data_IF_822045661305
#
_entry.id   IF_822045661305
#
_cell.length_a   1.000
_cell.length_b   1.000
_cell.length_c   1.000
_cell.angle_alpha   90.00
_cell.angle_beta   90.00
_cell.angle_gamma   90.00
#
_symmetry.space_group_name_H-M   'P 1'
#
loop_
_entity.id
_entity.type
_entity.pdbx_description
1 polymer ?
#
# COMPACT_ATOMS: atom_id res chain seq x y z
N UNK A 1 -6.64 3.23 28.11
CA UNK A 1 -7.60 3.22 26.88
C UNK A 1 -6.83 4.17 25.96
N UNK A 2 -6.41 4.61 25.01
CA UNK A 2 -5.74 5.14 24.25
C UNK A 2 -5.40 5.16 23.16
N UNK A 3 -6.44 5.68 21.99
CA UNK A 3 -6.32 5.19 20.35
C UNK A 3 -4.61 5.87 19.78
N UNK A 4 -3.75 5.25 19.56
CA UNK A 4 -2.63 5.67 19.04
C UNK A 4 -2.61 5.88 17.87
N UNK A 5 -1.79 6.55 16.75
CA UNK A 5 -2.00 7.01 15.41
C UNK A 5 -2.14 5.60 14.43
N UNK A 6 -2.64 4.80 14.56
CA UNK A 6 -3.02 3.86 13.88
C UNK A 6 -4.39 3.99 13.14
N UNK A 7 -4.75 5.03 13.23
CA UNK A 7 -6.15 5.87 13.14
C UNK A 7 -6.05 6.17 11.38
N UNK A 8 -5.17 6.75 11.06
CA UNK A 8 -4.81 7.81 9.42
C UNK A 8 -4.85 7.09 8.61
N UNK A 9 -4.57 5.34 8.30
CA UNK A 9 -4.75 5.05 7.18
C UNK A 9 -5.91 3.94 7.00
N UNK A 10 -6.32 3.79 8.63
CA UNK A 10 -7.89 2.45 8.02
C UNK A 10 -8.98 3.36 7.97
N UNK A 11 -9.54 3.17 6.74
CA UNK A 11 -11.19 3.55 6.58
C UNK A 11 -12.45 2.93 6.69
N UNK A 12 -13.17 3.10 7.15
CA UNK A 12 -14.96 2.26 7.13
C UNK A 12 -15.19 2.32 6.00
N UNK A 13 -15.68 0.62 6.53
CA UNK A 13 -17.11 -0.30 5.53
C UNK A 13 -17.79 -0.80 6.36
N UNK A 14 -19.25 -0.99 5.76
CA UNK A 14 -20.30 -1.96 6.29
C UNK A 14 -20.91 -2.65 5.22
N UNK A 15 -20.79 -3.91 5.53
CA UNK A 15 -21.41 -4.66 5.44
C UNK A 15 -23.08 -4.59 5.59
N UNK A 16 -23.74 -4.77 4.81
CA UNK A 16 -25.43 -4.94 5.02
C UNK A 16 -25.42 -5.90 4.58
N UNK A 17 -27.03 -6.75 5.26
CA UNK A 17 -27.17 -8.22 5.06
C UNK A 17 -28.96 -7.74 5.18
N UNK A 18 -29.81 -8.01 4.43
CA UNK A 18 -31.15 -7.42 4.18
C UNK A 18 -31.87 -8.86 4.38
N UNK A 19 -33.06 -9.71 4.54
CA UNK A 19 -33.64 -11.17 5.15
C UNK A 19 -34.43 -10.46 3.84
N UNK A 20 -34.76 -11.19 2.97
CA UNK A 20 -35.99 -11.22 1.89
C UNK A 20 -37.53 -11.41 2.63
N UNK A 21 -37.59 -12.01 3.69
CA UNK A 21 -38.65 -12.72 4.02
C UNK A 21 -39.48 -11.82 5.20
N UNK A 22 -38.76 -11.06 5.98
CA UNK A 22 -38.99 -10.40 6.85
C UNK A 22 -38.44 -8.53 6.81
N UNK A 23 -37.54 -8.68 6.07
CA UNK A 23 -37.50 -7.36 5.53
C UNK A 23 -36.42 -6.90 6.61
N UNK A 24 -35.50 -7.38 7.62
CA UNK A 24 -34.30 -7.36 8.95
C UNK A 24 -33.22 -6.86 7.93
N UNK A 25 -32.71 -5.61 8.17
CA UNK A 25 -31.21 -5.50 7.81
C UNK A 25 -30.28 -5.85 8.91
N UNK A 26 -29.01 -6.41 8.76
CA UNK A 26 -28.27 -6.01 9.72
C UNK A 26 -27.12 -5.75 9.21
N UNK A 27 -26.25 -4.79 9.78
CA UNK A 27 -24.82 -4.04 9.79
C UNK A 27 -23.74 -4.45 10.14
N UNK A 28 -22.87 -4.64 9.71
CA UNK A 28 -21.36 -4.87 10.36
C UNK A 28 -20.54 -4.04 10.01
N UNK A 29 -20.25 -2.90 10.79
CA UNK A 29 -19.24 -2.09 10.37
C UNK A 29 -17.79 -2.33 10.81
N UNK A 30 -16.82 -2.79 9.70
CA UNK A 30 -15.33 -2.82 9.72
C UNK A 30 -14.54 -1.60 9.19
N UNK A 31 -13.15 -1.88 9.27
CA UNK A 31 -12.12 -1.51 8.76
C UNK A 31 -11.41 -1.77 8.02
N UNK A 32 -10.94 -1.64 6.57
CA UNK A 32 -10.31 -1.54 5.71
C UNK A 32 -8.98 -0.76 5.27
N UNK A 33 -7.59 -1.31 4.51
CA UNK A 33 -7.13 -0.73 4.62
C UNK A 33 -6.37 -0.90 2.78
N UNK A 34 -7.57 -1.58 2.34
CA UNK A 34 -6.93 -1.83 0.99
C UNK A 34 -8.33 -2.28 0.25
N UNK A 35 -9.03 -2.20 -0.59
CA UNK A 35 -9.94 -3.32 -1.53
C UNK A 35 -8.99 -3.96 -2.31
N UNK A 36 -9.86 -5.36 -2.46
CA UNK A 36 -9.17 -6.38 -3.11
C UNK A 36 -10.61 -6.92 -4.31
N UNK A 37 -10.18 -6.39 -5.14
CA UNK A 37 -10.34 -6.19 -7.08
C UNK A 37 -10.55 -7.36 -7.66
N UNK A 38 -11.90 -8.10 -7.71
CA UNK A 38 -11.63 -8.97 -8.53
C UNK A 38 -11.59 -8.62 -9.94
N UNK A 39 -10.25 -9.05 -10.56
CA UNK A 39 -10.51 -8.54 -12.28
C UNK A 39 -10.57 -9.23 -13.72
N UNK A 40 -11.07 -10.66 -13.04
CA UNK A 40 -11.69 -11.65 -14.13
C UNK A 40 -13.13 -11.53 -14.80
N UNK A 41 -13.02 -11.18 -15.95
CA UNK A 41 -13.88 -11.00 -17.08
C UNK A 41 -14.43 -9.30 -17.05
N UNK A 42 -12.88 -8.39 -16.05
CA UNK A 42 -13.15 -6.99 -15.86
C UNK A 42 -12.31 -5.96 -16.86
N UNK A 43 -12.79 -5.42 -17.95
CA UNK A 43 -11.29 -4.61 -18.89
C UNK A 43 -11.25 -3.16 -18.22
N UNK A 44 -11.89 -2.48 -16.96
CA UNK A 44 -11.70 -1.42 -16.65
C UNK A 44 -11.79 -1.40 -14.94
N UNK A 45 -10.93 -1.02 -14.61
CA UNK A 45 -10.67 -0.68 -13.18
C UNK A 45 -12.33 -0.25 -12.33
N UNK A 46 -13.08 0.61 -12.76
CA UNK A 46 -14.28 0.95 -12.39
C UNK A 46 -14.99 0.20 -12.54
N UNK A 47 -15.18 -0.73 -13.46
CA UNK A 47 -15.83 -2.07 -13.80
C UNK A 47 -15.88 -3.28 -12.36
N UNK A 48 -14.23 -3.48 -11.77
CA UNK A 48 -13.60 -4.39 -10.76
C UNK A 48 -14.82 -3.58 -9.90
N UNK A 49 -14.37 -2.43 -9.21
CA UNK A 49 -15.10 -1.46 -8.12
C UNK A 49 -16.28 -1.89 -7.79
N UNK A 50 -17.03 -1.49 -8.90
CA UNK A 50 -18.57 -1.37 -8.77
C UNK A 50 -19.11 -3.05 -8.60
N UNK A 51 -18.21 -3.81 -9.30
CA UNK A 51 -18.49 -5.72 -9.09
C UNK A 51 -18.23 -6.21 -7.63
N UNK A 52 -17.10 -5.31 -7.02
CA UNK A 52 -16.73 -5.38 -5.45
C UNK A 52 -17.86 -4.64 -4.38
N UNK A 53 -18.34 -4.15 -4.82
CA UNK A 53 -19.89 -3.27 -3.97
C UNK A 53 -21.17 -3.77 -4.67
N UNK A 54 -21.28 -4.60 -5.58
CA UNK A 54 -22.71 -5.38 -6.05
C UNK A 54 -22.96 -5.86 -4.61
N UNK A 55 -24.74 -5.84 -4.80
CA UNK A 55 -25.31 -6.90 -3.96
C UNK A 55 -25.19 -8.45 -4.65
N UNK A 56 -24.87 -9.14 -4.18
CA UNK A 56 -25.53 -10.19 -3.95
C UNK A 56 -25.98 -11.19 -3.05
N UNK A 57 -26.93 -12.07 -3.68
CA UNK A 57 -27.70 -13.22 -2.92
C UNK A 57 -27.49 -14.04 -2.37
N UNK A 58 -28.07 -14.40 -0.84
CA UNK A 58 -27.94 -15.67 -0.58
C UNK A 58 -29.16 -16.59 -0.08
N UNK A 59 -28.67 -17.61 -1.14
CA UNK A 59 -29.99 -18.32 -1.78
C UNK A 59 -29.54 -19.73 -1.42
N UNK A 60 -30.35 -21.04 -1.61
CA UNK A 60 -30.16 -22.21 -1.72
C UNK A 60 -28.82 -22.58 -0.62
N UNK A 61 -28.14 -23.39 -0.24
CA UNK A 61 -27.19 -23.93 0.41
C UNK A 61 -26.23 -22.45 1.15
N UNK A 62 -26.11 -20.97 0.26
CA UNK A 62 -25.75 -20.15 1.06
C UNK A 62 -26.86 -19.02 1.72
N UNK A 63 -27.96 -19.84 1.72
CA UNK A 63 -28.80 -18.98 2.70
C UNK A 63 -28.42 -18.38 4.03
N UNK A 64 -29.01 -17.28 3.83
CA UNK A 64 -28.73 -16.42 5.49
C UNK A 64 -29.42 -16.73 6.73
N UNK A 65 -28.97 -16.94 7.74
CA UNK A 65 -30.03 -17.43 8.86
C UNK A 65 -30.58 -16.29 9.41
N UNK A 66 -31.78 -16.10 9.54
CA UNK A 66 -32.48 -14.36 10.17
C UNK A 66 -32.39 -14.63 11.29
N UNK A 67 -32.04 -14.10 12.46
CA UNK A 67 -32.35 -13.88 14.00
C UNK A 67 -33.86 -13.71 14.05
N UNK A 68 -34.89 -13.28 13.44
CA UNK A 68 -35.95 -12.41 13.34
C UNK A 68 -36.69 -13.75 12.82
N UNK A 69 -36.84 -14.23 11.47
CA UNK A 69 -37.75 -15.34 11.32
C UNK A 69 -37.24 -16.55 11.96
N UNK A 70 -35.90 -16.76 12.80
CA UNK A 70 -35.04 -18.08 13.59
C UNK A 70 -35.07 -19.25 12.76
N UNK A 71 -34.61 -18.76 11.24
CA UNK A 71 -34.15 -20.01 10.27
C UNK A 71 -33.59 -19.37 8.98
N UNK A 72 -33.10 -19.99 8.18
CA UNK A 72 -32.53 -19.96 7.11
C UNK A 72 -33.01 -19.53 5.79
N UNK A 73 -33.22 -18.42 5.25
CA UNK A 73 -33.81 -17.56 4.60
C UNK A 73 -33.07 -17.16 3.61
N UNK A 74 -33.88 -16.65 1.94
CA UNK A 74 -32.97 -15.97 1.00
C UNK A 74 -32.83 -14.37 1.75
N UNK A 75 -31.60 -14.16 1.14
CA UNK A 75 -31.50 -12.20 1.62
C UNK A 75 -30.38 -11.99 0.87
N UNK A 76 -30.29 -10.44 1.04
CA UNK A 76 -29.23 -10.18 -0.34
C UNK A 76 -28.33 -9.11 0.92
N UNK A 77 -26.99 -9.37 0.12
CA UNK A 77 -25.27 -8.88 0.94
C UNK A 77 -24.98 -8.08 0.06
N UNK A 78 -24.37 -6.91 0.75
CA UNK A 78 -23.35 -6.06 0.16
C UNK A 78 -22.58 -5.07 0.51
N UNK A 79 -21.55 -4.61 0.47
CA UNK A 79 -20.39 -4.19 0.91
C UNK A 79 -20.96 -2.59 0.43
N UNK A 80 -20.83 -1.28 1.33
CA UNK A 80 -20.88 -0.04 1.70
C UNK A 80 -19.91 0.83 2.00
N UNK A 81 -19.31 1.31 1.53
CA UNK A 81 -18.10 2.15 1.85
C UNK A 81 -18.32 3.49 2.79
N UNK A 82 -18.56 3.68 3.69
CA UNK A 82 -18.84 4.54 4.69
C UNK A 82 -18.23 5.72 4.79
N UNK A 83 -16.30 5.98 4.76
CA UNK A 83 -15.67 6.40 4.84
C UNK A 83 -14.00 5.85 4.03
N UNK A 84 -13.49 6.91 2.93
CA UNK A 84 -12.57 6.43 2.29
C UNK A 84 -11.47 6.99 2.90
N UNK A 85 -9.98 6.60 2.88
CA UNK A 85 -9.01 6.59 3.40
C UNK A 85 -8.46 7.71 2.55
N UNK A 86 -7.66 9.03 3.04
CA UNK A 86 -6.66 9.70 2.30
C UNK A 86 -5.91 8.84 1.10
N UNK A 87 -5.22 7.92 1.24
CA UNK A 87 -4.71 6.95 0.31
C UNK A 87 -5.50 6.04 0.22
N UNK A 88 -5.74 5.06 -0.84
CA UNK A 88 -5.90 4.22 -1.33
C UNK A 88 -6.28 3.16 -2.00
N UNK A 89 -5.71 2.28 -1.32
CA UNK A 89 -4.89 1.18 -1.87
C UNK A 89 -6.17 0.16 -2.48
N UNK A 90 -5.17 -0.33 -3.93
CA UNK A 90 -6.56 -1.06 -4.66
C UNK A 90 -5.50 -2.43 -4.83
N UNK A 91 -5.88 -3.88 -4.62
CA UNK A 91 -5.34 -4.65 -4.78
C UNK A 91 -5.91 -5.22 -5.95
N UNK A 92 -4.93 -5.94 -7.15
CA UNK A 92 -5.71 -6.36 -8.16
C UNK A 92 -5.61 -7.99 -8.27
N UNK A 93 -6.75 -8.60 -7.88
CA UNK A 93 -6.50 -10.43 -7.52
C UNK A 93 -6.15 -10.96 -8.91
N UNK A 94 -5.21 -10.71 -9.12
CA UNK A 94 -4.61 -11.28 -10.70
C UNK A 94 -4.02 -12.57 -10.15
N UNK A 95 -3.83 -13.36 -8.89
CA UNK A 95 -3.92 -15.01 -9.08
C UNK A 95 -5.13 -15.68 -8.35
N UNK A 96 -5.87 -16.00 -9.34
CA UNK A 96 -6.81 -17.17 -9.44
C UNK A 96 -6.34 -18.90 -9.07
N UNK A 97 -7.43 -19.39 -8.36
CA UNK A 97 -7.13 -20.66 -8.42
C UNK A 97 -7.52 -21.47 -9.57
N UNK A 98 -7.01 -22.28 -10.61
CA UNK A 98 -7.64 -22.75 -11.58
C UNK A 98 -7.85 -24.24 -11.23
N UNK A 99 -8.83 -24.61 -11.54
CA UNK A 99 -9.33 -25.69 -10.26
C UNK A 99 -9.41 -27.19 -11.25
N UNK A 100 -9.01 -27.15 -12.59
CA UNK A 100 -8.67 -27.64 -13.64
C UNK A 100 -7.01 -28.34 -13.30
N UNK A 101 -6.13 -27.55 -13.11
CA UNK A 101 -4.93 -27.74 -12.57
C UNK A 101 -4.36 -27.62 -11.52
N UNK A 102 -5.52 -27.53 -10.69
CA UNK A 102 -4.97 -27.56 -9.24
C UNK A 102 -4.23 -26.77 -8.51
N UNK A 103 -3.64 -25.33 -9.15
CA UNK A 103 -2.59 -24.77 -9.19
C UNK A 103 -2.76 -22.96 -9.48
N UNK A 104 -2.48 -22.45 -8.69
CA UNK A 104 -2.71 -20.87 -8.87
C UNK A 104 -2.26 -20.05 -10.40
N UNK A 105 -3.08 -19.52 -10.86
CA UNK A 105 -2.74 -18.96 -12.35
C UNK A 105 -2.84 -17.39 -12.44
N UNK A 106 -1.61 -17.03 -12.78
CA UNK A 106 -1.78 -15.29 -12.84
C UNK A 106 -2.93 -14.91 -14.38
N UNK A 107 -3.81 -13.74 -14.00
CA UNK A 107 -4.38 -13.08 -15.14
C UNK A 107 -3.39 -12.27 -15.27
N UNK A 108 -3.28 -12.27 -16.76
CA UNK A 108 -2.61 -11.38 -17.69
C UNK A 108 -3.52 -10.75 -18.54
N UNK A 109 -4.50 -10.82 -18.17
CA UNK A 109 -5.96 -9.50 -18.80
C UNK A 109 -5.58 -8.15 -18.59
N UNK A 110 -5.35 -7.33 -19.46
CA UNK A 110 -5.27 -5.84 -19.56
C UNK A 110 -6.34 -5.36 -18.39
N UNK A 111 -5.86 -4.52 -17.52
CA UNK A 111 -6.69 -3.65 -17.00
C UNK A 111 -6.66 -2.09 -17.54
N UNK A 112 -7.44 -1.41 -17.40
CA UNK A 112 -7.76 -0.12 -17.81
C UNK A 112 -7.69 0.88 -16.30
N UNK A 113 -7.02 1.62 -15.90
CA UNK A 113 -7.00 2.60 -14.59
C UNK A 113 -6.86 4.05 -15.16
N UNK A 114 -7.15 4.87 -14.63
CA UNK A 114 -7.48 5.94 -15.09
C UNK A 114 -6.35 7.33 -14.00
N UNK A 115 -5.57 7.99 -14.41
CA UNK A 115 -4.78 8.98 -13.39
C UNK A 115 -5.72 9.56 -12.41
N UNK A 116 -7.08 10.13 -12.77
CA UNK A 116 -8.20 10.40 -11.52
C UNK A 116 -9.29 9.51 -11.63
N UNK A 117 -9.32 8.79 -10.17
CA UNK A 117 -10.23 7.82 -9.75
C UNK A 117 -11.20 8.81 -9.26
N UNK A 118 -12.72 8.65 -10.04
CA UNK A 118 -13.65 9.33 -8.86
C UNK A 118 -14.75 8.42 -8.45
N UNK A 119 -14.45 8.65 -6.66
CA UNK A 119 -15.06 7.15 -5.96
C UNK A 119 -16.45 8.11 -5.23
N UNK A 120 -16.78 8.94 -5.66
CA UNK A 120 -17.99 9.73 -5.07
C UNK A 120 -19.32 8.71 -5.20
N UNK A 121 -19.62 8.01 -6.49
CA UNK A 121 -20.69 7.05 -6.92
C UNK A 121 -20.57 6.38 -6.12
N UNK A 122 -19.08 6.03 -5.35
CA UNK A 122 -19.49 4.71 -4.70
C UNK A 122 -19.12 4.75 -2.95
N UNK A 123 -19.55 6.28 -2.47
CA UNK A 123 -19.70 6.18 -1.16
C UNK A 123 -20.75 6.65 -0.62
N UNK A 124 -21.50 6.92 0.60
CA UNK A 124 -22.81 7.09 1.28
C UNK A 124 -23.03 8.18 1.72
N UNK A 125 -21.86 9.17 1.55
CA UNK A 125 -21.93 10.46 1.85
C UNK A 125 -21.64 11.39 0.47
N UNK A 126 -23.11 11.31 0.20
CA UNK A 126 -23.47 12.87 -1.22
C UNK A 126 -22.58 14.07 -0.68
N UNK A 127 -21.73 14.66 -1.27
CA UNK A 127 -21.08 15.55 -1.17
C UNK A 127 -19.33 16.06 -1.00
N UNK A 128 -19.10 15.34 -0.88
CA UNK A 128 -17.38 15.25 -0.24
C UNK A 128 -16.87 14.52 -1.67
N UNK A 129 -15.90 15.89 -2.21
CA UNK A 129 -14.72 15.56 -3.18
C UNK A 129 -14.39 14.39 -2.89
N UNK A 130 -14.71 12.95 -3.87
CA UNK A 130 -14.04 11.64 -3.37
C UNK A 130 -13.07 11.58 -5.10
N UNK A 131 -12.82 12.91 -5.32
CA UNK A 131 -11.40 12.54 -6.55
C UNK A 131 -10.23 12.28 -5.78
N UNK A 132 -9.52 11.23 -6.43
CA UNK A 132 -8.28 10.56 -6.47
C UNK A 132 -7.32 10.52 -7.47
N UNK A 133 -6.11 10.93 -6.93
CA UNK A 133 -5.00 10.94 -8.28
C UNK A 133 -3.73 9.78 -8.22
N UNK A 134 -3.22 9.01 -9.24
CA UNK A 134 -2.79 8.09 -8.89
C UNK A 134 -1.41 8.23 -9.00
N UNK A 135 -0.78 7.49 -7.52
CA UNK A 135 -0.13 8.07 -7.02
C UNK A 135 1.18 7.01 -7.05
N UNK A 136 0.83 5.79 -7.00
CA UNK A 136 2.02 4.73 -7.60
C UNK A 136 0.94 3.60 -8.06
N UNK A 137 2.11 2.66 -8.75
CA UNK A 137 1.62 1.37 -9.27
C UNK A 137 2.71 0.42 -8.93
N UNK A 138 2.49 -0.55 -8.56
CA UNK A 138 3.28 -1.76 -7.97
C UNK A 138 2.63 -3.00 -9.16
N UNK A 139 4.21 -3.19 -9.60
CA UNK A 139 4.26 -4.04 -10.40
C UNK A 139 4.93 -5.69 -10.28
N UNK A 140 3.91 -6.92 -10.42
CA UNK A 140 4.61 -8.15 -10.35
C UNK A 140 4.66 -8.67 -11.96
N UNK A 141 6.05 -8.86 -12.23
CA UNK A 141 6.89 -9.65 -13.39
C UNK A 141 6.90 -11.07 -13.35
N UNK A 142 6.52 -11.55 -13.76
CA UNK A 142 6.54 -13.25 -14.28
C UNK A 142 4.88 -13.88 -13.67
N UNK A 143 5.32 -15.28 -14.43
CA UNK A 143 3.86 -15.98 -14.27
C UNK A 143 3.26 -16.97 -13.10
N UNK A 144 4.36 -16.49 -12.41
CA UNK A 144 4.20 -17.94 -11.46
C UNK A 144 3.08 -17.00 -10.02
N UNK A 145 2.68 -17.28 -9.08
CA UNK A 145 2.04 -17.01 -7.89
C UNK A 145 3.34 -17.05 -6.55
N UNK A 146 4.03 -17.69 -6.65
CA UNK A 146 5.29 -18.46 -5.91
C UNK A 146 6.46 -17.55 -6.20
N UNK A 147 6.74 -17.12 -7.27
CA UNK A 147 7.85 -16.34 -7.39
C UNK A 147 8.00 -15.41 -8.59
N UNK A 148 8.58 -14.31 -8.65
CA UNK A 148 8.51 -13.11 -9.62
C UNK A 148 9.49 -12.20 -8.98
N UNK A 149 9.09 -10.79 -9.40
CA UNK A 149 10.22 -10.00 -9.28
C UNK A 149 8.92 -8.54 -9.14
N UNK A 150 8.97 -7.97 -8.20
CA UNK A 150 8.11 -6.53 -7.95
C UNK A 150 8.85 -5.31 -8.22
N UNK A 151 8.61 -4.61 -9.07
CA UNK A 151 9.05 -3.38 -9.29
C UNK A 151 7.38 -2.27 -9.24
N UNK A 152 8.28 -0.74 -8.10
CA UNK A 152 6.94 0.26 -7.93
C UNK A 152 7.53 1.43 -8.99
N UNK A 153 6.13 1.42 -9.56
CA UNK A 153 6.11 2.94 -10.49
C UNK A 153 5.90 4.16 -9.53
N UNK A 154 6.56 5.13 -9.04
CA UNK A 154 5.80 6.37 -8.05
C UNK A 154 6.00 7.56 -8.87
N UNK A 155 4.88 8.45 -8.34
CA UNK A 155 4.90 9.68 -8.71
C UNK A 155 5.49 10.44 -7.94
N UNK A 156 6.74 11.29 -7.84
CA UNK A 156 6.85 12.73 -6.90
C UNK A 156 5.16 13.28 -7.24
N UNK A 157 4.65 13.95 -5.63
CA UNK A 157 3.97 14.76 -5.29
C UNK A 157 4.39 16.24 -5.87
N UNK A 158 5.40 16.23 -5.77
CA UNK A 158 6.64 17.78 -5.94
C UNK A 158 6.14 18.29 -7.29
N UNK A 159 7.37 17.14 -8.26
CA UNK A 159 7.78 17.34 -9.52
C UNK A 159 6.69 16.93 -10.24
N UNK A 160 5.83 16.54 -9.89
CA UNK A 160 4.67 15.25 -10.75
C UNK A 160 5.10 14.49 -11.70
N UNK A 161 6.81 14.36 -11.58
CA UNK A 161 7.47 13.67 -12.41
C UNK A 161 7.23 11.83 -11.78
N UNK A 162 7.74 10.83 -12.88
CA UNK A 162 7.51 9.24 -12.70
C UNK A 162 8.79 8.66 -12.34
N UNK A 163 8.95 8.17 -11.52
CA UNK A 163 10.52 7.26 -10.98
C UNK A 163 9.69 5.66 -10.94
N UNK A 164 10.60 4.69 -11.50
CA UNK A 164 10.68 3.27 -11.19
C UNK A 164 11.82 2.68 -10.53
N UNK A 165 11.22 2.36 -9.63
CA UNK A 165 12.23 1.89 -8.37
C UNK A 165 11.95 -0.04 -8.44
N UNK A 166 13.47 -0.33 -8.76
CA UNK A 166 13.54 -1.59 -8.72
C UNK A 166 14.67 -2.11 -7.91
N UNK A 167 14.30 -2.54 -6.73
CA UNK A 167 15.22 -2.67 -5.44
C UNK A 167 16.07 -1.69 -5.74
N UNK A 168 17.56 -1.64 -5.85
CA UNK A 168 18.54 -0.88 -5.40
C UNK A 168 18.50 0.38 -6.32
N UNK A 169 17.82 -0.19 -7.49
CA UNK A 169 17.89 0.95 -8.76
C UNK A 169 16.58 1.72 -8.94
N UNK A 170 16.69 2.98 -8.98
CA UNK A 170 16.18 4.38 -8.71
C UNK A 170 16.23 5.07 -10.74
N UNK A 171 15.24 5.09 -11.38
CA UNK A 171 15.31 5.71 -12.76
C UNK A 171 13.68 6.56 -12.84
N UNK A 172 14.87 7.70 -13.04
CA UNK A 172 13.28 8.67 -13.65
C UNK A 172 12.84 8.36 -15.26
N UNK A 173 11.96 8.31 -15.25
CA UNK A 173 11.01 8.29 -15.73
C UNK A 173 11.11 9.06 -17.04
N UNK A 174 11.03 9.00 -18.64
CA UNK A 174 11.15 10.12 -19.35
C UNK A 174 10.03 10.80 -19.83
N UNK A 175 9.60 11.48 -20.01
CA UNK A 175 8.76 13.10 -19.60
C UNK A 175 7.54 12.41 -18.30
N UNK A 176 6.06 13.46 -18.31
CA UNK A 176 5.82 13.47 -17.36
C UNK A 176 4.89 12.39 -17.82
N UNK A 177 4.56 11.63 -18.06
CA UNK A 177 3.67 10.40 -18.65
C UNK A 177 3.94 8.75 -18.10
N UNK A 178 3.59 8.04 -17.16
CA UNK A 178 3.64 7.15 -16.50
C UNK A 178 3.66 5.99 -18.01
N UNK A 179 4.78 5.21 -18.04
CA UNK A 179 4.87 4.48 -19.28
C UNK A 179 4.92 3.17 -18.74
N UNK A 180 3.74 2.71 -19.20
CA UNK A 180 3.53 1.09 -18.26
C UNK A 180 3.89 0.02 -19.71
N UNK A 181 4.07 -1.10 -19.29
CA UNK A 181 3.90 -1.93 -20.26
C UNK A 181 5.53 -2.00 -21.44
N UNK A 182 6.67 -0.94 -21.55
CA UNK A 182 7.83 -1.44 -21.77
C UNK A 182 8.76 -2.53 -21.14
N UNK A 183 8.29 -2.39 -20.07
CA UNK A 183 9.00 -3.61 -19.33
C UNK A 183 9.01 -5.04 -20.00
N UNK A 184 10.03 -5.49 -20.25
CA UNK A 184 10.73 -6.58 -20.99
C UNK A 184 9.96 -7.91 -20.17
N UNK A 185 8.81 -8.83 -20.29
CA UNK A 185 8.40 -9.98 -19.84
C UNK A 185 9.59 -10.83 -20.70
N UNK A 186 10.61 -11.29 -19.31
CA UNK A 186 11.45 -12.43 -19.64
C UNK A 186 11.42 -13.34 -20.39
N UNK A 187 10.43 -13.29 -21.73
CA UNK A 187 9.95 -14.54 -22.32
C UNK A 187 10.27 -13.95 -23.82
N UNK A 188 11.08 -14.35 -24.33
CA UNK A 188 11.39 -14.56 -26.05
C UNK A 188 10.31 -15.72 -26.14
N UNK A 189 9.52 -15.18 -27.42
CA UNK A 189 8.30 -16.28 -27.92
C UNK A 189 7.08 -16.19 -27.19
N UNK A 190 6.26 -15.32 -27.76
CA UNK A 190 4.91 -15.36 -28.53
C UNK A 190 4.14 -14.03 -28.85
N UNK A 191 3.81 -13.72 -29.91
CA UNK A 191 2.94 -12.90 -30.15
C UNK A 191 2.64 -11.61 -29.24
N UNK A 192 3.21 -10.49 -29.35
CA UNK A 192 2.98 -9.69 -28.39
C UNK A 192 1.12 -8.84 -28.85
N UNK A 193 0.15 -9.23 -27.96
CA UNK A 193 -0.48 -9.22 -27.99
C UNK A 193 -0.74 -7.24 -28.07
N UNK A 194 -1.25 -6.88 -28.89
CA UNK A 194 -0.79 -5.24 -29.55
C UNK A 194 -1.55 -4.48 -28.08
N UNK A 195 -0.52 -3.83 -27.24
CA UNK A 195 -1.09 -3.09 -26.21
C UNK A 195 -2.12 -1.72 -26.62
N UNK A 196 -3.39 -2.63 -26.18
CA UNK A 196 -4.28 -1.51 -26.00
C UNK A 196 -4.44 0.03 -25.45
N UNK A 197 -5.15 0.82 -27.38
CA UNK A 197 -4.84 1.88 -27.52
C UNK A 197 -5.66 2.61 -26.00
N UNK A 198 -5.12 3.04 -24.71
CA UNK A 198 -5.85 3.61 -23.75
C UNK A 198 -6.12 4.98 -24.40
N UNK A 199 -7.39 5.33 -23.82
CA UNK A 199 -7.51 7.23 -24.54
C UNK A 199 -6.89 7.83 -23.28
N UNK A 200 -6.69 9.03 -23.36
CA UNK A 200 -5.48 9.92 -22.64
C UNK A 200 -6.38 10.37 -21.32
N UNK A 201 -5.13 10.14 -20.10
CA UNK A 201 -5.39 10.22 -18.93
C UNK A 201 -6.13 9.13 -18.31
N UNK A 202 -5.79 7.81 -19.37
CA UNK A 202 -5.66 6.35 -19.24
C UNK A 202 -4.55 5.79 -18.79
N UNK A 203 -4.07 4.77 -18.41
CA UNK A 203 -3.17 3.42 -18.30
C UNK A 203 -4.15 2.00 -18.85
N UNK A 204 -2.95 1.24 -19.09
CA UNK A 204 -3.68 -0.06 -19.29
C UNK A 204 -2.44 -1.11 -18.76
N UNK A 205 -2.96 -1.73 -18.06
CA UNK A 205 -1.66 -2.84 -17.56
C UNK A 205 -1.84 -4.20 -17.26
N UNK A 206 -1.16 -5.57 -17.65
CA UNK A 206 -1.03 -6.87 -17.87
C UNK A 206 -0.74 -6.74 -16.34
N UNK A 207 0.18 -6.48 -15.95
CA UNK A 207 1.12 -7.01 -14.73
C UNK A 207 1.09 -6.05 -12.73
N UNK A 208 0.26 -4.95 -13.49
CA UNK A 208 -0.45 -3.72 -12.35
C UNK A 208 -0.66 -4.57 -10.91
N UNK A 209 -0.03 -5.39 -10.38
CA UNK A 209 -0.84 -5.63 -9.13
C UNK A 209 -1.25 -4.70 -7.77
N UNK A 210 -0.97 -3.71 -8.18
CA UNK A 210 -1.49 -3.11 -6.94
C UNK A 210 -1.55 -1.52 -7.09
N UNK A 211 -3.08 -0.66 -7.10
CA UNK A 211 -2.66 0.64 -7.75
C UNK A 211 -3.32 1.60 -6.10
N UNK A 212 -2.27 2.90 -5.99
CA UNK A 212 -2.09 3.67 -4.78
C UNK A 212 -3.01 4.50 -5.42
N UNK A 213 -3.55 5.55 -4.94
CA UNK A 213 -4.49 6.69 -5.10
C UNK A 213 -4.23 7.62 -3.89
N UNK A 214 -4.46 8.74 -4.16
CA UNK A 214 -4.21 9.87 -3.29
C UNK A 214 -5.37 11.07 -2.84
N UNK A 215 -6.35 10.81 -2.15
CA UNK A 215 -7.24 12.59 -2.43
C UNK A 215 -6.91 13.55 -2.84
N UNK A 216 -7.37 13.76 -3.31
CA UNK A 216 -7.32 15.48 -3.94
C UNK A 216 -7.76 16.16 -3.03
N UNK A 217 -6.55 16.83 -2.83
CA UNK A 217 -7.03 18.14 -1.80
C UNK A 217 -6.92 19.59 -2.63
N UNK A 218 -7.71 20.82 -2.48
CA UNK A 218 -7.98 21.63 -2.96
C UNK A 218 -6.71 22.64 -2.86
N UNK A 219 -6.33 22.43 -1.64
CA UNK A 219 -5.48 23.42 -0.86
C UNK A 219 -4.12 23.17 -1.70
N UNK A 220 -3.36 24.14 -1.66
CA UNK A 220 -2.14 24.76 -2.31
C UNK A 220 -0.90 23.43 -2.13
N UNK A 221 -0.21 22.72 -2.42
CA UNK A 221 1.54 22.34 -1.67
C UNK A 221 2.36 23.41 -1.28
N UNK A 222 1.82 24.24 -0.22
CA UNK A 222 2.83 25.09 0.74
C UNK A 222 2.29 24.37 1.78
N UNK A 223 2.51 22.84 2.11
CA UNK A 223 3.05 21.75 2.71
C UNK A 223 3.99 21.31 2.07
N UNK A 224 5.01 21.82 2.39
CA UNK A 224 6.73 21.55 2.43
C UNK A 224 6.15 20.18 3.34
N UNK A 225 6.72 19.00 3.06
CA UNK A 225 6.38 17.93 3.54
C UNK A 225 7.75 18.54 4.91
N UNK A 226 7.72 18.98 5.71
CA UNK A 226 8.43 19.20 7.30
C UNK A 226 7.71 17.90 7.72
N UNK A 227 8.67 16.97 7.33
CA UNK A 227 8.78 15.84 8.42
C UNK A 227 8.82 16.50 9.58
N UNK A 228 7.64 16.22 9.88
CA UNK A 228 7.07 16.58 11.39
C UNK A 228 8.55 17.01 12.36
N UNK A 229 9.04 17.77 13.01
CA UNK A 229 10.07 17.87 13.99
C UNK A 229 9.93 16.83 15.04
N UNK A 230 9.18 15.88 14.82
CA UNK A 230 9.32 14.47 15.77
C UNK A 230 10.78 14.00 15.97
N UNK A 231 11.01 13.86 16.98
CA UNK A 231 12.36 13.58 17.53
C UNK A 231 11.78 11.73 17.38
N UNK A 232 12.89 11.27 16.88
CA UNK A 232 12.93 9.93 16.47
C UNK A 232 13.81 9.75 16.84
N UNK A 233 14.33 8.09 17.15
CA UNK A 233 15.03 7.07 17.06
C UNK A 233 15.77 5.94 16.53
N UNK A 234 16.46 5.85 16.23
CA UNK A 234 16.90 4.19 15.75
C UNK A 234 17.11 3.29 16.79
N UNK A 235 16.58 1.78 15.92
CA UNK A 235 16.24 0.64 16.44
C UNK A 235 17.18 -0.45 15.78
N UNK A 236 17.84 -1.41 16.12
CA UNK A 236 18.50 -2.31 14.82
C UNK A 236 17.05 -2.94 14.62
N UNK A 237 17.44 -3.49 13.02
CA UNK A 237 16.09 -4.36 12.70
C UNK A 237 16.51 -5.89 13.09
N UNK A 238 17.21 -6.01 13.37
CA UNK A 238 17.38 -7.64 13.99
C UNK A 238 16.41 -8.00 14.94
N UNK A 239 16.89 -6.24 16.08
CA UNK A 239 16.22 -6.59 17.64
C UNK A 239 14.49 -6.77 17.39
N UNK A 240 13.93 -6.08 16.43
CA UNK A 240 12.86 -5.76 15.88
C UNK A 240 12.25 -7.05 15.35
N UNK A 241 12.72 -7.41 14.47
CA UNK A 241 12.48 -8.87 13.93
C UNK A 241 12.19 -9.92 14.86
N UNK A 242 13.14 -10.12 16.13
CA UNK A 242 13.16 -10.72 16.97
C UNK A 242 12.04 -10.39 18.15
N UNK A 243 11.95 -8.85 18.11
CA UNK A 243 10.68 -8.72 19.50
C UNK A 243 9.70 -9.04 19.26
N UNK A 244 9.21 -8.81 17.43
CA UNK A 244 7.81 -9.05 16.40
C UNK A 244 7.45 -11.29 16.59
N UNK A 245 8.50 -11.94 16.72
CA UNK A 245 8.88 -12.93 16.82
C UNK A 245 8.25 -13.99 18.59
N UNK A 246 6.88 -13.90 19.17
CA UNK A 246 6.64 -13.72 20.10
C UNK A 246 7.41 -15.06 20.84
N UNK A 247 7.83 -15.82 20.17
CA UNK A 247 8.86 -17.42 20.32
C UNK A 247 9.95 -17.09 20.88
N UNK A 248 10.17 -15.94 21.67
CA UNK A 248 12.06 -15.50 22.34
C UNK A 248 11.58 -14.02 23.42
N UNK A 249 12.37 -14.39 23.94
CA UNK A 249 12.30 -13.38 25.45
C UNK A 249 13.43 -12.23 24.91
N UNK A 250 12.81 -10.94 25.01
CA UNK A 250 13.28 -9.67 23.78
C UNK A 250 14.46 -9.47 24.52
N UNK A 251 15.59 -9.73 24.28
CA UNK A 251 16.92 -8.89 24.89
C UNK A 251 17.32 -7.42 24.74
N UNK A 252 18.10 -6.78 25.38
CA UNK A 252 18.34 -5.38 25.51
C UNK A 252 18.49 -4.57 24.13
N UNK A 253 18.13 -3.87 23.90
CA UNK A 253 18.43 -3.33 22.71
C UNK A 253 19.68 -2.48 22.33
N UNK A 254 20.52 -3.32 21.40
CA UNK A 254 22.15 -2.83 21.42
C UNK A 254 22.50 -2.18 20.64
N UNK A 255 22.66 -0.58 20.49
CA UNK A 255 23.15 0.29 19.36
C UNK A 255 24.12 0.41 19.15
N UNK A 256 25.67 -0.30 19.85
CA UNK A 256 26.78 0.01 20.27
C UNK A 256 27.75 -0.44 18.53
N UNK A 257 27.37 -0.90 18.12
CA UNK A 257 27.81 -1.82 16.23
C UNK A 257 27.19 -0.91 15.99
N UNK A 258 26.71 0.41 15.87
CA UNK A 258 25.97 0.76 14.81
C UNK A 258 26.30 2.36 14.55
N UNK A 259 27.02 2.77 15.92
CA UNK A 259 27.34 3.96 15.97
C UNK A 259 28.76 4.18 15.04
N UNK A 260 28.89 5.68 14.82
CA UNK A 260 30.44 6.31 14.60
C UNK A 260 31.77 6.24 15.56
N UNK A 261 32.80 6.75 15.36
CA UNK A 261 33.30 7.71 16.66
C UNK A 261 32.79 8.70 17.57
N UNK A 262 31.91 8.96 16.87
CA UNK A 262 30.82 10.59 16.87
C UNK A 262 30.22 9.54 18.24
N UNK A 263 29.84 8.82 18.47
CA UNK A 263 28.26 7.95 19.35
C UNK A 263 27.52 8.39 18.18
N UNK A 264 27.43 8.54 17.09
CA UNK A 264 25.97 8.72 16.27
C UNK A 264 26.23 7.59 15.27
N UNK A 265 24.88 7.48 14.64
CA UNK A 265 24.92 6.42 13.94
C UNK A 265 25.78 6.71 12.47
N UNK A 266 26.44 5.26 12.29
CA UNK A 266 26.95 5.24 11.63
C UNK A 266 26.50 5.39 9.92
N UNK A 267 26.93 6.21 9.01
CA UNK A 267 25.75 6.44 7.56
C UNK A 267 25.96 4.63 6.88
N UNK A 268 27.04 4.20 6.73
CA UNK A 268 26.62 2.94 5.92
C UNK A 268 25.64 1.65 7.19
N UNK A 269 25.64 2.22 8.11
CA UNK A 269 24.62 1.41 8.78
C UNK A 269 23.18 1.47 8.97
N UNK A 270 22.63 2.11 8.29
CA UNK A 270 21.50 2.92 7.89
C UNK A 270 20.76 1.86 7.93
N UNK A 271 20.56 0.89 6.79
CA UNK A 271 20.14 0.08 6.00
C UNK A 271 19.65 -0.99 7.33
N UNK A 272 20.64 -1.20 7.99
CA UNK A 272 20.22 -2.14 9.37
C UNK A 272 19.85 -1.80 10.25
N UNK A 273 18.89 -0.62 10.45
CA UNK A 273 18.12 0.05 11.41
C UNK A 273 17.19 0.85 10.84
N UNK A 274 15.95 0.64 12.03
CA UNK A 274 14.65 1.35 11.95
C UNK A 274 14.70 2.36 12.50
N UNK A 275 14.26 3.40 11.77
CA UNK A 275 13.45 4.80 12.49
C UNK A 275 12.57 4.81 12.94
N UNK A 276 12.44 5.00 14.43
CA UNK A 276 10.98 4.38 15.27
C UNK A 276 10.92 6.03 15.82
N UNK A 277 9.45 6.34 16.30
CA UNK A 277 8.92 7.91 17.37
C UNK A 277 9.89 7.86 18.03
N UNK A 278 10.43 8.59 18.93
CA UNK A 278 10.36 9.12 20.63
C UNK A 278 9.38 8.10 21.23
N UNK A 279 8.22 8.27 21.05
CA UNK A 279 7.42 7.72 22.26
C UNK A 279 7.51 6.15 22.29
N UNK A 280 7.76 5.57 20.78
CA UNK A 280 7.95 3.90 20.93
C UNK A 280 9.14 3.60 21.09
N UNK A 281 10.40 4.46 21.35
CA UNK A 281 11.78 4.32 21.81
C UNK A 281 11.53 4.19 23.26
N UNK A 282 10.72 4.97 23.98
CA UNK A 282 10.90 5.23 25.10
C UNK A 282 9.58 3.80 25.79
N UNK A 283 9.02 3.41 25.19
CA UNK A 283 8.43 2.48 25.40
C UNK A 283 9.04 1.15 25.66
N UNK A 284 9.56 0.62 24.93
CA UNK A 284 10.86 -0.07 23.86
C UNK A 284 11.87 0.01 25.30
N UNK A 285 12.43 1.16 25.33
CA UNK A 285 13.55 0.80 26.43
C UNK A 285 13.26 0.67 27.99
N UNK A 286 12.03 1.80 27.97
CA UNK A 286 11.48 1.24 29.63
C UNK A 286 11.29 -0.32 30.27
N UNK A 287 10.81 -0.95 28.95
CA UNK A 287 10.14 -2.37 29.04
C UNK A 287 11.59 -3.08 28.78
N UNK A 288 12.17 -3.13 27.67
CA UNK A 288 13.45 -3.96 27.68
C UNK A 288 15.13 -3.73 27.81
N UNK A 289 14.77 -1.98 28.09
CA UNK A 289 15.96 -1.89 28.30
C UNK A 289 17.65 -1.57 27.05
N UNK A 290 18.71 -1.19 27.71
CA UNK A 290 19.68 -1.30 26.60
C UNK A 290 20.46 -0.29 26.20
N UNK A 291 21.04 0.17 25.14
CA UNK A 291 21.71 1.56 24.78
C UNK A 291 22.89 0.91 23.65
N UNK A 292 23.48 2.34 22.83
CA UNK A 292 23.12 3.28 23.26
C UNK A 292 21.73 4.06 22.26
N UNK A 293 21.41 4.91 23.23
CA UNK A 293 20.20 5.41 22.35
C UNK A 293 20.48 6.61 21.30
N UNK A 294 20.18 6.28 19.90
CA UNK A 294 20.59 6.58 18.77
C UNK A 294 19.39 8.14 18.16
N UNK A 295 19.50 8.81 18.80
CA UNK A 295 18.80 10.06 17.85
C UNK A 295 18.59 10.99 17.42
N UNK A 296 18.14 10.57 16.32
CA UNK A 296 18.24 11.69 14.71
C UNK A 296 17.56 13.08 15.60
N UNK A 297 17.80 13.90 14.88
CA UNK A 297 17.82 15.18 14.84
C UNK A 297 18.00 15.98 13.20
N UNK A 298 16.71 16.36 12.57
CA UNK A 298 17.01 16.60 11.08
C UNK A 298 17.27 18.30 11.19
N UNK A 299 18.71 18.53 10.53
CA UNK A 299 19.48 17.68 9.27
C UNK A 299 20.45 16.74 10.61
N UNK A 300 20.46 15.30 9.48
CA UNK A 300 22.07 14.58 10.26
C UNK A 300 23.02 15.68 9.78
N UNK A 301 23.75 16.29 10.96
CA UNK A 301 25.32 17.08 11.21
C UNK A 301 26.00 15.96 10.66
N UNK A 302 26.61 15.85 9.48
CA UNK A 302 27.25 14.75 8.68
C UNK A 302 28.37 14.81 10.04
N UNK A 303 28.70 13.42 10.16
CA UNK A 303 30.29 12.90 10.78
C UNK A 303 31.22 12.89 9.59
N UNK A 304 30.91 13.67 8.60
CA UNK A 304 32.12 13.63 6.93
C UNK A 304 32.68 14.60 7.00
N UNK A 305 32.83 15.51 8.34
CA UNK A 305 33.88 16.27 8.43
C UNK A 305 35.65 16.19 8.35
N UNK A 306 35.54 14.95 9.00
CA UNK A 306 37.31 14.01 8.72
C UNK A 306 37.22 13.00 7.50
N UNK A 307 36.34 13.13 6.51
CA UNK A 307 36.38 12.58 5.36
C UNK A 307 36.51 13.76 4.03
N UNK A 308 37.74 14.69 4.13
CA UNK A 308 37.91 15.68 3.26
C UNK A 308 39.02 14.55 2.08
N UNK A 309 38.34 14.08 1.65
CA UNK A 309 39.26 13.31 0.39
C UNK A 309 37.95 12.38 -0.27
N UNK A 310 36.82 12.32 -1.25
CA UNK A 310 36.64 12.30 -2.40
C UNK A 310 35.52 12.36 -2.83
N UNK A 311 35.13 12.67 -4.03
CA UNK A 311 33.86 13.30 -5.11
C UNK A 311 32.60 12.93 -4.47
N UNK A 312 31.64 13.77 -4.77
CA UNK A 312 30.51 13.93 -5.06
C UNK A 312 29.58 12.67 -4.94
N UNK A 313 28.56 12.19 -4.29
CA UNK A 313 27.13 12.80 -4.98
C UNK A 313 25.84 12.94 -3.91
N UNK A 314 25.18 13.64 -4.30
CA UNK A 314 24.34 13.98 -2.83
C UNK A 314 23.25 13.29 -2.80
N UNK A 315 23.12 11.93 -2.26
CA UNK A 315 21.85 11.30 -2.56
C UNK A 315 20.76 11.76 -1.08
N UNK A 316 19.71 11.90 -1.59
CA UNK A 316 18.70 12.47 -1.04
C UNK A 316 18.05 10.43 -0.23
N UNK A 317 17.72 10.38 0.57
CA UNK A 317 17.13 9.55 1.33
C UNK A 317 15.95 9.28 1.52
N UNK A 318 14.98 9.31 0.48
CA UNK A 318 13.49 8.95 0.77
C UNK A 318 13.08 7.95 1.16
N UNK A 319 13.23 7.51 2.26
CA UNK A 319 12.45 6.04 3.09
C UNK A 319 10.72 6.15 2.67
N UNK A 320 10.18 5.52 1.83
CA UNK A 320 8.77 5.09 1.67
C UNK A 320 8.91 3.28 2.69
N UNK A 321 8.32 4.26 3.77
CA UNK A 321 8.00 2.58 4.07
C UNK A 321 6.47 1.58 3.03
N UNK A 322 7.09 0.20 3.12
CA UNK A 322 6.08 -0.79 1.99
C UNK A 322 5.63 -1.54 3.46
#
# INVERSE_FOLDING_TARGET
RHSGPRCALASLSALSSSCSHCGRESKLVSKFYELELNIQGHKQLTDCVTEFLKEEKLEGDNRYFCETCQTKQNATRKIRLVKLPPTLNLQLMRFVFDRQTGHKKKLNTYIAFSETLDMGPFVEQAGSNSSYELTAVLIHRGVSAYSGHYIAHVRDPHTSEWYKFNDEEIEKMEGKKLQLGIEEDLEPSKAIARKPKCAKGFHCSRNAYMLVYRLKTEEKPDVEFEVPDEKYEFVPLEWLQKWLDESTPAKPIDNSKYQCAHSKLHPDKISHMKRISEFSAEVFYQRYGGGPRLKGVFPIMPCSQDVVTDHCDSQSDVLIAI
#
